data_IF_741840379178
#
_entry.id   IF_741840379178
#
_cell.length_a   1.000
_cell.length_b   1.000
_cell.length_c   1.000
_cell.angle_alpha   90.00
_cell.angle_beta   90.00
_cell.angle_gamma   90.00
#
_symmetry.space_group_name_H-M   'P 1'
#
loop_
_entity.id
_entity.type
_entity.pdbx_description
1 polymer ?
#
# COMPACT_ATOMS: atom_id res chain seq x y z
N UNK A 1 -20.68 0.94 10.36
CA UNK A 1 -20.49 1.53 9.15
C UNK A 1 -19.11 1.26 8.63
N UNK A 2 -18.67 -0.23 7.60
CA UNK A 2 -17.39 -0.62 7.28
C UNK A 2 -17.06 0.13 6.03
N UNK A 3 -16.19 0.81 6.39
CA UNK A 3 -15.13 1.55 4.95
C UNK A 3 -14.62 0.50 4.80
N UNK A 4 -14.70 0.43 3.49
CA UNK A 4 -14.11 -0.35 2.39
C UNK A 4 -12.92 0.12 2.41
N UNK A 5 -11.86 -0.37 2.91
CA UNK A 5 -10.62 0.37 3.18
C UNK A 5 -9.25 0.24 1.84
N UNK A 6 -9.53 -0.73 1.02
CA UNK A 6 -9.09 -0.85 -0.34
C UNK A 6 -10.40 -1.55 -1.36
N UNK A 7 -9.84 -0.96 -2.20
CA UNK A 7 -10.83 -1.62 -3.64
C UNK A 7 -9.90 -2.50 -4.41
N UNK A 8 -10.53 -3.92 -4.45
CA UNK A 8 -9.85 -4.89 -5.45
C UNK A 8 -9.62 -4.59 -6.90
N UNK A 9 -10.40 -4.08 -7.27
CA UNK A 9 -10.54 -3.40 -8.57
C UNK A 9 -9.95 -2.08 -9.06
N UNK A 10 -9.19 -1.90 -7.54
CA UNK A 10 -8.55 -0.47 -7.78
C UNK A 10 -7.29 -0.73 -9.01
N UNK A 11 -7.27 -0.04 -10.48
CA UNK A 11 -6.25 -0.19 -11.46
C UNK A 11 -4.80 0.43 -10.99
N UNK A 12 -3.80 -0.46 -11.00
CA UNK A 12 -2.18 -0.20 -10.41
C UNK A 12 -1.29 -0.42 -11.46
N UNK A 13 -0.44 0.08 -12.20
CA UNK A 13 -0.13 0.19 -13.29
C UNK A 13 1.29 -0.54 -12.83
N UNK A 14 1.71 -1.93 -14.07
CA UNK A 14 2.62 -2.63 -13.70
C UNK A 14 3.89 -2.03 -13.86
N UNK A 15 4.92 -1.83 -13.31
CA UNK A 15 6.71 -1.82 -13.57
C UNK A 15 7.33 -3.39 -13.46
N UNK A 16 8.61 -2.87 -14.46
CA UNK A 16 9.56 -3.97 -14.11
C UNK A 16 10.79 -3.61 -12.83
N UNK A 17 11.18 -4.63 -12.81
CA UNK A 17 12.62 -4.99 -11.47
C UNK A 17 13.49 -3.36 -11.83
N UNK A 18 13.65 -2.91 -13.39
CA UNK A 18 14.18 -1.38 -12.44
C UNK A 18 13.65 -0.20 -12.74
N UNK A 19 12.43 -0.21 -12.08
CA UNK A 19 11.51 0.76 -12.01
C UNK A 19 11.09 1.45 -13.11
N UNK A 20 10.50 0.82 -14.19
CA UNK A 20 10.03 1.10 -15.54
C UNK A 20 8.59 1.10 -15.46
N UNK A 21 7.72 1.78 -16.21
CA UNK A 21 6.10 1.66 -16.33
C UNK A 21 6.09 0.55 -17.63
N UNK A 22 5.47 -0.36 -17.58
CA UNK A 22 5.50 -1.54 -18.63
C UNK A 22 4.53 -0.76 -19.80
N UNK A 23 3.59 0.41 -19.32
CA UNK A 23 2.54 0.60 -19.94
C UNK A 23 1.17 -0.80 -19.34
N UNK A 24 1.22 -1.27 -18.97
CA UNK A 24 0.05 -2.43 -18.70
C UNK A 24 -0.12 -1.96 -17.04
N UNK A 25 -1.64 -2.06 -16.79
CA UNK A 25 -2.67 -2.14 -15.73
C UNK A 25 -3.45 -3.86 -15.42
N UNK A 26 -3.48 -3.85 -13.96
CA UNK A 26 -3.83 -5.00 -13.36
C UNK A 26 -4.84 -4.21 -11.98
N UNK A 27 -5.70 -4.87 -11.79
CA UNK A 27 -6.04 -4.58 -10.55
C UNK A 27 -5.11 -4.75 -9.24
N UNK A 28 -5.82 -4.54 -8.49
CA UNK A 28 -5.17 -4.56 -6.68
C UNK A 28 -4.83 -5.84 -6.14
N UNK A 29 -6.38 -6.55 -6.26
CA UNK A 29 -5.93 -7.94 -6.30
C UNK A 29 -5.11 -8.76 -7.44
N UNK A 30 -5.30 -8.38 -8.29
CA UNK A 30 -4.01 -9.43 -9.65
C UNK A 30 -2.55 -9.60 -9.35
N UNK A 31 -2.33 -7.68 -9.41
CA UNK A 31 -1.30 -7.40 -9.06
C UNK A 31 -0.36 -8.21 -7.64
N UNK A 32 -1.38 -8.25 -6.69
CA UNK A 32 -0.54 -8.84 -5.17
C UNK A 32 -0.28 -10.19 -5.45
N UNK A 33 -1.58 -10.72 -6.21
CA UNK A 33 -1.54 -12.22 -6.27
C UNK A 33 -0.21 -12.49 -7.17
N UNK A 34 0.04 -11.84 -8.09
CA UNK A 34 0.67 -12.54 -9.04
C UNK A 34 2.23 -11.90 -8.84
N UNK A 35 2.53 -11.28 -7.39
CA UNK A 35 3.53 -10.28 -7.08
C UNK A 35 4.38 -9.41 -8.22
N UNK A 36 3.57 -8.84 -9.04
CA UNK A 36 4.17 -7.79 -10.18
C UNK A 36 4.35 -6.84 -9.72
N UNK A 37 5.48 -6.01 -9.54
CA UNK A 37 5.86 -5.03 -9.61
C UNK A 37 4.83 -3.52 -9.92
N UNK A 38 4.83 -2.83 -8.40
CA UNK A 38 3.77 -1.71 -8.69
C UNK A 38 4.37 -0.50 -7.59
N UNK A 39 3.99 0.87 -7.82
CA UNK A 39 4.14 2.07 -6.96
C UNK A 39 3.42 1.79 -5.98
N UNK A 40 5.17 1.69 -4.87
CA UNK A 40 3.86 1.78 -3.46
C UNK A 40 3.94 3.71 -2.57
N UNK A 41 3.23 3.91 -1.44
CA UNK A 41 3.32 4.61 -0.59
C UNK A 41 3.48 4.73 0.34
N UNK A 42 4.54 5.12 0.99
CA UNK A 42 4.58 5.05 2.67
C UNK A 42 4.60 6.74 3.04
N UNK A 43 4.13 7.15 4.21
CA UNK A 43 3.89 8.56 4.68
C UNK A 43 4.38 8.30 6.17
N UNK A 44 5.41 8.85 6.52
CA UNK A 44 5.98 8.88 7.81
C UNK A 44 5.19 10.16 8.93
N UNK A 45 5.04 10.11 9.57
CA UNK A 45 4.84 11.32 10.78
C UNK A 45 5.59 11.10 11.72
N UNK A 46 6.52 12.21 11.62
CA UNK A 46 7.29 12.53 12.73
C UNK A 46 7.04 13.71 14.45
N UNK A 47 7.01 13.58 14.97
CA UNK A 47 7.15 14.38 16.60
C UNK A 47 8.18 15.81 16.42
N UNK A 48 7.77 17.15 16.03
CA UNK A 48 8.74 18.50 15.23
C UNK A 48 10.01 18.00 16.23
N UNK A 49 10.11 17.51 17.44
CA UNK A 49 11.55 17.02 17.82
C UNK A 49 11.92 15.59 17.59
N UNK A 50 11.96 14.89 16.71
CA UNK A 50 12.47 13.70 15.96
C UNK A 50 12.62 12.38 16.41
N UNK A 51 11.92 12.64 18.04
CA UNK A 51 11.95 11.44 18.80
C UNK A 51 11.56 10.56 18.66
N UNK A 52 9.60 10.32 18.33
CA UNK A 52 9.12 9.94 18.11
C UNK A 52 8.22 10.01 16.65
N UNK A 53 7.54 8.50 16.21
CA UNK A 53 7.33 8.33 15.08
C UNK A 53 5.73 7.62 15.41
N UNK A 54 4.82 7.98 14.56
CA UNK A 54 3.52 7.85 14.52
C UNK A 54 3.73 6.58 13.89
N UNK A 55 3.07 5.38 14.22
CA UNK A 55 2.58 3.99 13.58
C UNK A 55 1.10 3.77 13.80
N UNK A 56 0.52 3.25 12.60
CA UNK A 56 -0.50 2.60 12.43
C UNK A 56 -1.03 1.05 12.67
N UNK A 57 -1.47 0.91 13.56
CA UNK A 57 -1.82 -0.50 13.86
C UNK A 57 -3.04 -1.18 12.77
N UNK A 58 -2.44 -1.69 11.75
CA UNK A 58 -3.56 -2.23 10.91
C UNK A 58 -4.83 -3.20 11.00
N UNK A 59 -6.12 -2.61 10.86
CA UNK A 59 -7.33 -3.58 10.91
C UNK A 59 -7.11 -4.69 10.64
N UNK A 60 -7.79 -5.65 11.93
CA UNK A 60 -7.70 -7.28 11.68
C UNK A 60 -8.49 -7.77 10.48
N UNK A 61 -9.40 -6.85 9.53
CA UNK A 61 -9.67 -6.87 8.24
C UNK A 61 -9.18 -6.77 6.69
N UNK A 62 -7.51 -6.31 7.26
CA UNK A 62 -6.57 -6.36 5.86
C UNK A 62 -6.34 -7.43 5.44
N UNK A 63 -6.55 -7.66 3.98
CA UNK A 63 -6.22 -8.65 3.23
C UNK A 63 -4.83 -9.22 3.48
N UNK A 64 -4.40 -8.08 3.73
CA UNK A 64 -2.29 -8.68 3.87
C UNK A 64 -1.82 -7.73 5.20
N UNK A 65 -1.18 -8.43 5.83
CA UNK A 65 -0.54 -7.98 7.47
C UNK A 65 -1.03 -7.46 8.20
N UNK A 66 -3.02 -8.00 8.21
CA UNK A 66 -3.55 -7.62 9.26
C UNK A 66 -2.83 -7.82 10.33
N UNK A 67 -3.30 -6.90 11.59
CA UNK A 67 -3.23 -5.92 12.77
C UNK A 67 -1.41 -5.82 13.06
N UNK A 68 -0.75 -5.65 12.29
CA UNK A 68 0.62 -6.00 12.27
C UNK A 68 0.93 -4.21 12.52
N UNK A 69 2.25 -3.48 13.30
CA UNK A 69 2.17 -2.26 12.56
C UNK A 69 3.26 -1.91 11.27
N UNK A 70 2.63 -0.75 11.09
CA UNK A 70 3.16 -0.14 9.75
C UNK A 70 3.27 1.19 9.69
N UNK A 71 3.75 2.08 8.55
CA UNK A 71 4.02 3.53 8.66
C UNK A 71 2.96 4.39 8.60
N UNK A 72 2.36 5.61 9.08
CA UNK A 72 1.20 6.38 9.60
C UNK A 72 0.34 5.96 8.52
N UNK A 73 0.82 6.30 6.99
CA UNK A 73 0.03 5.82 6.22
C UNK A 73 0.52 5.30 5.23
N UNK A 74 0.03 3.97 4.09
CA UNK A 74 0.57 3.21 3.64
C UNK A 74 -0.61 2.73 2.42
N UNK A 75 -0.05 3.05 1.42
CA UNK A 75 -0.68 1.84 0.08
C UNK A 75 -0.63 2.51 -1.38
N UNK A 76 -1.20 2.82 -2.45
CA UNK A 76 -0.84 2.70 -3.65
C UNK A 76 -0.96 3.75 -4.11
N UNK A 77 0.15 3.91 -4.93
CA UNK A 77 0.02 5.79 -6.20
C UNK A 77 -0.89 4.99 -7.43
N UNK A 78 -1.18 5.55 -7.59
CA UNK A 78 -2.61 6.08 -8.84
C UNK A 78 -1.91 6.83 -10.02
#
# INVERSE_FOLDING_TARGET
MQIQQNDPAELLEVFDARGQPTGRAKTREAIHVDGDWHVAFHCWILRCDGQEVVLQRRSAAKDTFAGRWDAAAAGHWR
#
